data_IF_124430166075
#
_entry.id   IF_124430166075
#
_cell.length_a   1.000
_cell.length_b   1.000
_cell.length_c   1.000
_cell.angle_alpha   90.00
_cell.angle_beta   90.00
_cell.angle_gamma   90.00
#
_symmetry.space_group_name_H-M   'P 1'
#
loop_
_entity.id
_entity.type
_entity.pdbx_description
1 polymer ?
#
# COMPACT_ATOMS: atom_id res chain seq x y z
N UNK A 1 -15.13 4.95 23.18
CA UNK A 1 -14.60 4.12 22.56
C UNK A 1 -13.88 4.10 21.54
N UNK A 2 -13.11 4.49 21.22
CA UNK A 2 -12.27 4.71 19.80
C UNK A 2 -11.65 3.35 19.11
N UNK A 3 -12.91 3.38 17.88
CA UNK A 3 -12.48 2.34 17.24
C UNK A 3 -11.63 2.11 16.31
N UNK A 4 -10.36 1.46 16.77
CA UNK A 4 -8.99 1.75 15.92
C UNK A 4 -8.59 1.19 14.23
N UNK A 5 -9.59 -0.19 14.07
CA UNK A 5 -9.43 -0.43 12.61
C UNK A 5 -11.13 -0.07 12.17
N UNK A 6 -11.02 0.82 10.95
CA UNK A 6 -12.01 0.63 9.91
C UNK A 6 -11.61 0.15 8.47
N UNK A 7 -12.68 -0.79 7.88
CA UNK A 7 -12.44 -0.89 6.39
C UNK A 7 -12.39 0.46 5.31
N UNK A 8 -11.81 0.18 4.94
CA UNK A 8 -11.46 1.78 3.41
C UNK A 8 -12.71 1.73 2.77
N UNK A 9 -12.89 0.41 2.23
CA UNK A 9 -14.12 0.29 0.91
C UNK A 9 -15.68 0.30 1.30
N UNK A 10 -15.70 -0.78 2.67
CA UNK A 10 -16.90 -0.77 2.89
C UNK A 10 -17.66 0.36 4.24
N UNK A 11 -16.37 1.21 5.04
CA UNK A 11 -16.61 1.60 6.02
C UNK A 11 -16.51 0.72 7.69
N UNK A 12 -16.70 -0.72 7.18
CA UNK A 12 -16.91 -1.39 8.33
C UNK A 12 -16.58 -0.94 9.40
N UNK A 13 -16.23 -1.04 10.74
CA UNK A 13 -15.66 -0.82 12.21
C UNK A 13 -15.58 -1.76 12.69
N UNK A 14 -13.89 -2.21 13.11
CA UNK A 14 -13.83 -3.93 13.95
C UNK A 14 -12.86 -2.89 15.17
N UNK A 15 -13.67 -3.55 16.29
CA UNK A 15 -12.93 -3.07 17.81
C UNK A 15 -11.17 -3.80 17.83
N UNK A 16 -10.50 -4.99 17.18
CA UNK A 16 -9.44 -5.59 17.30
C UNK A 16 -8.93 -6.01 15.74
N UNK A 17 -7.40 -6.16 15.62
CA UNK A 17 -7.09 -6.22 14.56
C UNK A 17 -7.63 -7.62 14.14
N UNK A 18 -7.55 -8.95 14.82
CA UNK A 18 -7.96 -10.32 14.15
C UNK A 18 -9.48 -9.70 13.56
N UNK A 19 -10.67 -9.36 14.12
CA UNK A 19 -11.70 -9.42 13.48
C UNK A 19 -11.94 -8.58 12.12
N UNK A 20 -10.55 -6.93 12.01
CA UNK A 20 -10.28 -6.82 10.82
C UNK A 20 -9.92 -7.84 10.15
N UNK A 21 -8.68 -8.05 10.12
CA UNK A 21 -7.87 -8.99 9.27
C UNK A 21 -9.17 -10.23 8.55
N UNK A 22 -10.37 -11.17 9.66
CA UNK A 22 -10.50 -11.74 9.04
C UNK A 22 -11.81 -10.56 8.19
N UNK A 23 -12.31 -9.98 8.39
CA UNK A 23 -13.22 -9.23 7.73
C UNK A 23 -12.58 -8.94 6.14
N UNK A 24 -11.49 -8.65 6.14
CA UNK A 24 -10.74 -8.32 5.17
C UNK A 24 -10.91 -9.56 3.89
N UNK A 25 -10.47 -10.56 4.43
CA UNK A 25 -10.40 -12.12 3.97
C UNK A 25 -11.49 -12.03 3.27
N UNK A 26 -12.68 -12.02 3.84
CA UNK A 26 -13.83 -12.57 4.14
C UNK A 26 -14.79 -12.20 2.81
N UNK A 27 -13.66 -10.26 2.70
CA UNK A 27 -14.69 -9.50 1.84
C UNK A 27 -14.01 -9.14 0.22
N UNK A 28 -12.52 -10.02 0.65
CA UNK A 28 -11.39 -9.25 -0.40
C UNK A 28 -10.97 -8.21 -0.52
N UNK A 29 -11.60 -7.50 0.20
CA UNK A 29 -11.06 -5.63 0.44
C UNK A 29 -9.71 -5.84 0.57
N UNK A 30 -8.94 -5.00 0.31
CA UNK A 30 -7.36 -4.10 -0.29
C UNK A 30 -7.03 -2.89 1.35
N UNK A 31 -6.36 -3.56 2.05
CA UNK A 31 -5.18 -2.12 2.83
C UNK A 31 -4.60 -1.72 1.22
N UNK A 32 -3.74 0.03 1.82
CA UNK A 32 -2.75 0.46 1.52
C UNK A 32 -1.40 0.17 2.16
N UNK A 33 -0.54 -0.08 0.91
CA UNK A 33 0.91 -0.56 1.11
C UNK A 33 1.41 0.83 1.13
N UNK A 34 1.01 1.77 1.15
CA UNK A 34 1.88 2.86 1.31
C UNK A 34 2.71 3.67 2.15
N UNK A 35 2.53 2.90 3.57
CA UNK A 35 3.35 2.75 4.47
C UNK A 35 3.54 3.91 5.08
N UNK A 36 2.50 4.34 5.59
CA UNK A 36 2.27 5.73 6.54
C UNK A 36 1.10 5.42 7.16
N UNK A 37 -0.34 4.61 6.33
CA UNK A 37 -1.76 4.31 7.02
C UNK A 37 -2.41 3.11 6.99
N UNK A 38 -2.82 2.45 8.13
CA UNK A 38 -3.69 1.24 7.99
C UNK A 38 -4.49 1.22 6.69
N UNK A 39 -4.98 2.07 6.47
CA UNK A 39 -5.63 2.23 5.51
C UNK A 39 -5.67 2.25 3.99
N UNK A 40 -6.27 2.04 2.92
CA UNK A 40 -6.28 3.18 1.52
C UNK A 40 -7.11 4.57 1.83
N UNK A 41 -5.87 5.48 1.20
CA UNK A 41 -6.41 6.78 0.92
C UNK A 41 -7.22 6.89 -0.03
N UNK A 42 -8.13 8.12 -0.40
CA UNK A 42 -8.68 8.29 -1.33
C UNK A 42 -7.97 8.62 -2.36
N UNK A 43 -8.67 8.34 -3.17
CA UNK A 43 -8.37 9.08 -4.60
C UNK A 43 -7.93 10.57 -4.41
N UNK A 44 -6.56 10.89 -5.17
CA UNK A 44 -6.21 12.42 -5.28
C UNK A 44 -5.67 12.48 -3.67
N UNK A 45 -5.56 11.57 -2.57
CA UNK A 45 -5.00 11.78 -1.41
C UNK A 45 -3.07 12.26 -1.54
N UNK A 46 -2.81 13.45 -0.80
CA UNK A 46 -1.39 13.89 -0.96
C UNK A 46 -0.88 12.26 -0.48
N UNK A 47 -1.04 11.29 0.59
CA UNK A 47 0.04 11.09 1.36
C UNK A 47 0.64 9.28 0.46
N UNK A 48 -0.32 8.69 -0.29
CA UNK A 48 -0.29 7.99 -1.34
C UNK A 48 0.76 8.69 -2.59
N UNK A 49 0.86 9.34 -2.89
CA UNK A 49 1.29 9.81 -3.96
C UNK A 49 3.01 10.28 -3.65
N UNK A 50 2.80 10.74 -2.32
CA UNK A 50 4.33 10.76 -1.42
C UNK A 50 5.32 9.86 -1.17
N UNK A 51 4.76 8.60 -1.08
CA UNK A 51 5.36 7.17 -1.22
C UNK A 51 6.51 7.12 -2.25
N UNK A 52 7.90 7.13 -2.01
CA UNK A 52 9.00 7.10 -2.82
C UNK A 52 8.26 5.68 -4.14
N UNK A 53 7.70 4.69 -3.33
CA UNK A 53 7.09 3.41 -4.20
C UNK A 53 5.87 3.88 -5.27
N UNK A 54 4.90 5.07 -4.89
CA UNK A 54 3.48 5.27 -5.51
C UNK A 54 3.26 4.78 -6.86
N UNK A 55 4.20 4.90 -7.48
CA UNK A 55 3.99 4.46 -8.90
C UNK A 55 3.55 2.93 -9.15
N UNK A 56 4.66 2.15 -8.24
CA UNK A 56 4.36 0.56 -8.22
C UNK A 56 3.06 0.02 -7.53
N UNK A 57 3.05 1.28 -6.41
CA UNK A 57 1.58 0.61 -5.87
C UNK A 57 0.24 1.22 -6.26
N UNK A 58 0.38 1.90 -7.26
CA UNK A 58 -0.75 2.35 -7.88
C UNK A 58 -0.91 1.69 -9.16
N UNK A 59 0.25 0.61 -9.50
CA UNK A 59 -0.05 0.13 -10.41
C UNK A 59 -0.51 -1.46 -10.14
N UNK A 60 -0.18 -1.80 -8.93
CA UNK A 60 -0.87 -3.19 -8.18
C UNK A 60 -2.00 -2.98 -7.83
N UNK A 61 -2.84 -1.93 -7.58
CA UNK A 61 -4.20 -1.58 -7.24
C UNK A 61 -4.68 -1.48 -8.26
N UNK A 62 -4.29 -0.82 -9.53
CA UNK A 62 -4.90 -0.97 -11.02
C UNK A 62 -5.15 -2.32 -11.72
N UNK A 63 -4.01 -3.47 -11.02
CA UNK A 63 -4.30 -4.87 -11.54
C UNK A 63 -3.73 -5.00 -12.77
N UNK A 64 -1.97 -4.00 -13.11
CA UNK A 64 -1.03 -4.81 -13.27
C UNK A 64 -0.42 -5.98 -12.74
N UNK A 65 -0.03 -6.54 -13.67
CA UNK A 65 0.83 -8.18 -12.82
C UNK A 65 1.89 -7.44 -11.92
N UNK A 66 2.18 -8.97 -11.18
CA UNK A 66 3.20 -9.10 -10.36
C UNK A 66 4.67 -8.42 -11.02
N UNK A 67 4.89 -9.07 -12.28
CA UNK A 67 5.98 -8.67 -13.33
C UNK A 67 6.42 -7.20 -13.24
N UNK A 68 4.88 -6.48 -13.74
CA UNK A 68 4.94 -5.04 -14.08
C UNK A 68 5.28 -4.11 -12.88
N UNK A 69 4.77 -4.58 -11.54
CA UNK A 69 4.58 -3.97 -10.56
C UNK A 69 6.09 -3.83 -10.27
N UNK A 70 7.06 -5.04 -10.38
CA UNK A 70 8.28 -5.27 -10.13
C UNK A 70 9.55 -4.61 -11.23
N UNK A 71 9.42 -4.41 -12.10
CA UNK A 71 9.85 -3.43 -13.24
C UNK A 71 9.60 -1.97 -12.83
N UNK A 72 8.31 -1.74 -12.54
CA UNK A 72 8.49 -0.12 -12.24
C UNK A 72 8.96 -0.44 -10.67
N UNK A 73 9.20 -0.61 -9.94
CA UNK A 73 9.55 -0.76 -8.55
C UNK A 73 11.28 -0.51 -8.76
N UNK A 74 12.04 -1.98 -9.52
CA UNK A 74 13.06 -1.35 -9.57
C UNK A 74 13.55 -0.40 -10.40
N UNK A 75 12.88 0.42 -11.57
CA UNK A 75 13.32 1.60 -12.33
C UNK A 75 13.10 2.84 -11.11
N UNK A 76 12.26 2.76 -10.46
CA UNK A 76 12.47 3.71 -8.83
C UNK A 76 13.58 3.50 -8.30
N UNK A 77 13.93 2.31 -8.23
CA UNK A 77 15.18 2.66 -7.08
C UNK A 77 16.10 2.99 -8.01
N UNK A 78 16.57 2.23 -8.86
CA UNK A 78 17.41 2.65 -9.93
C UNK A 78 17.69 4.07 -10.17
N UNK A 79 17.11 4.44 -10.40
CA UNK A 79 16.84 6.03 -11.15
C UNK A 79 16.58 7.21 -9.98
N UNK A 80 16.04 7.18 -9.29
CA UNK A 80 15.66 8.20 -7.98
C UNK A 80 17.31 8.42 -7.26
N UNK A 81 17.60 9.53 -7.51
CA UNK A 81 19.02 10.10 -7.14
C UNK A 81 18.63 9.99 -5.52
N UNK A 82 19.46 9.36 -4.52
CA UNK A 82 19.61 9.69 -3.03
C UNK A 82 18.97 8.08 -2.13
N UNK A 83 19.65 7.18 -2.75
CA UNK A 83 20.25 6.05 -1.88
C UNK A 83 21.23 5.44 -2.02
N UNK A 84 22.07 5.55 -1.24
CA UNK A 84 23.52 4.74 -1.39
C UNK A 84 22.89 3.72 -1.13
N UNK A 85 22.67 2.51 -1.69
CA UNK A 85 22.71 1.02 -0.93
C UNK A 85 23.64 0.60 -0.05
N UNK A 86 23.42 0.81 1.12
CA UNK A 86 24.76 0.40 1.97
C UNK A 86 24.85 -0.95 1.42
N UNK A 87 24.41 -1.78 1.49
CA UNK A 87 24.70 -3.23 0.13
C UNK A 87 24.51 -3.82 -1.03
N UNK A 88 25.53 -3.27 -1.71
CA UNK A 88 25.03 -4.60 -2.89
C UNK A 88 24.72 -6.19 -2.14
N UNK A 89 23.58 -6.47 -2.85
CA UNK A 89 23.32 -7.79 -3.14
C UNK A 89 23.83 -8.74 -3.51
N UNK A 90 24.90 -8.52 -4.09
CA UNK A 90 25.94 -9.50 -4.73
C UNK A 90 27.62 -9.25 -4.34
#
# INVERSE_FOLDING_TARGET
MTFLFRCPECRTRRRDHGLFSQHLRATGHRLCRCGGYHYEHRPGSPFCERNPMSAALLASRYGASDEEVTDIALEIVLTTRRRTALHCPF
#
